data_IF_027232417872
#
_entry.id   IF_027232417872
#
_cell.length_a   1.000
_cell.length_b   1.000
_cell.length_c   1.000
_cell.angle_alpha   90.00
_cell.angle_beta   90.00
_cell.angle_gamma   90.00
#
_symmetry.space_group_name_H-M   'P 1'
#
loop_
_entity.id
_entity.type
_entity.pdbx_description
1 polymer ?
#
# COMPACT_ATOMS: atom_id res chain seq x y z
N UNK A 1 3.34 -7.31 -2.68
CA UNK A 1 4.83 -6.79 -2.94
C UNK A 1 6.08 -7.06 -1.69
N UNK A 2 7.32 -7.47 -2.68
CA UNK A 2 8.32 -7.58 -1.35
C UNK A 2 8.72 -6.39 -0.66
N UNK A 3 8.17 -5.21 -0.98
CA UNK A 3 8.90 -4.01 -0.22
C UNK A 3 7.68 -3.46 1.20
N UNK A 4 6.55 -4.37 1.13
CA UNK A 4 5.70 -4.23 2.05
C UNK A 4 6.27 -5.15 3.44
N UNK A 5 7.32 -5.97 3.41
CA UNK A 5 7.64 -7.17 4.17
C UNK A 5 6.51 -7.99 4.72
N UNK A 6 5.80 -8.68 3.47
CA UNK A 6 4.45 -9.59 3.51
C UNK A 6 3.29 -9.23 3.34
N UNK A 7 2.60 -10.07 3.89
CA UNK A 7 1.05 -9.34 3.41
C UNK A 7 0.31 -8.46 4.06
N UNK A 8 0.03 -7.19 3.34
CA UNK A 8 -0.61 -5.82 3.53
C UNK A 8 -1.99 -6.10 3.58
N UNK A 9 -2.64 -7.46 2.94
CA UNK A 9 -4.41 -7.25 2.81
C UNK A 9 -4.61 -9.31 3.09
N UNK A 10 -6.01 -9.48 3.77
CA UNK A 10 -6.52 -10.59 4.36
C UNK A 10 -7.35 -10.84 3.80
N UNK A 11 -7.78 -11.79 3.27
CA UNK A 11 -9.11 -12.70 2.58
C UNK A 11 -9.43 -13.73 3.93
N UNK A 12 -10.75 -13.17 4.09
CA UNK A 12 -11.56 -13.88 5.14
C UNK A 12 -12.25 -14.73 4.65
N UNK A 13 -12.94 -16.01 4.90
CA UNK A 13 -13.75 -17.16 4.65
C UNK A 13 -15.08 -15.99 3.73
N UNK A 14 -15.73 -15.00 4.19
CA UNK A 14 -16.96 -14.47 3.76
C UNK A 14 -16.62 -13.01 3.18
N UNK A 15 -15.05 -13.08 2.21
CA UNK A 15 -14.52 -12.25 1.74
C UNK A 15 -15.19 -11.91 0.40
N UNK A 16 -15.64 -11.07 -0.19
CA UNK A 16 -16.04 -10.93 -1.72
C UNK A 16 -15.17 -11.18 -2.63
N UNK A 17 -15.83 -12.60 -3.60
CA UNK A 17 -14.85 -13.21 -4.55
C UNK A 17 -14.40 -11.98 -5.58
N UNK A 18 -13.31 -12.25 -6.09
CA UNK A 18 -12.55 -11.71 -6.86
C UNK A 18 -11.35 -10.85 -5.70
N UNK A 19 -11.98 -10.28 -4.72
CA UNK A 19 -11.21 -9.20 -3.79
C UNK A 19 -9.71 -9.41 -3.69
N UNK A 20 -8.69 -8.56 -3.17
CA UNK A 20 -7.78 -8.89 -2.38
C UNK A 20 -8.31 -8.87 -0.74
N UNK A 21 -8.53 -8.50 -0.72
CA UNK A 21 -8.65 -8.63 1.01
C UNK A 21 -9.35 -6.84 1.25
N UNK A 22 -9.26 -7.31 3.17
CA UNK A 22 -9.28 -6.02 4.18
C UNK A 22 -8.20 -5.89 4.49
N UNK A 23 -7.63 -4.46 4.56
CA UNK A 23 -6.41 -4.21 5.24
C UNK A 23 -5.89 -4.83 6.57
N UNK A 24 -4.52 -5.83 6.39
CA UNK A 24 -4.14 -6.26 7.57
C UNK A 24 -3.67 -5.85 8.69
N UNK A 25 -3.98 -6.60 9.26
CA UNK A 25 -3.64 -5.40 11.18
C UNK A 25 -1.91 -5.22 10.75
N UNK A 26 -1.84 -3.80 11.40
CA UNK A 26 -0.89 -3.20 11.68
C UNK A 26 -0.23 -2.19 10.47
N UNK A 27 -1.26 -2.01 9.64
CA UNK A 27 -1.27 -1.61 8.66
C UNK A 27 -2.42 -0.37 8.13
N UNK A 28 -1.64 0.58 7.50
CA UNK A 28 -2.72 1.75 7.53
C UNK A 28 -2.56 1.86 5.51
N UNK A 29 -3.76 1.98 4.88
CA UNK A 29 -3.89 1.98 3.06
C UNK A 29 -4.96 3.45 2.88
N UNK A 30 -4.48 3.57 2.12
CA UNK A 30 -5.32 4.86 1.40
C UNK A 30 -5.15 4.46 0.11
N UNK A 31 -6.28 5.26 -1.11
CA UNK A 31 -5.89 5.47 -2.20
C UNK A 31 -6.19 6.69 -2.81
N UNK A 32 -5.44 6.99 -3.52
CA UNK A 32 -4.88 8.11 -4.03
C UNK A 32 -5.01 8.55 -5.69
N UNK A 33 -4.85 10.01 -6.34
CA UNK A 33 -5.14 9.75 -7.36
C UNK A 33 -3.75 9.94 -7.49
N UNK A 34 -3.28 9.52 -8.51
CA UNK A 34 -1.54 9.84 -8.84
C UNK A 34 -0.78 10.97 -9.46
N UNK A 35 -2.11 11.67 -10.15
CA UNK A 35 -1.35 12.90 -10.65
C UNK A 35 -1.68 14.08 -9.62
N UNK A 36 -2.31 14.01 -8.87
CA UNK A 36 -2.99 14.85 -7.71
C UNK A 36 -2.43 14.59 -6.29
N UNK A 37 -2.24 13.89 -6.46
CA UNK A 37 -1.75 12.83 -4.91
C UNK A 37 -3.14 13.27 -3.79
N UNK A 38 -4.30 13.37 -4.34
CA UNK A 38 -5.31 13.52 -3.32
C UNK A 38 -6.03 12.18 -2.92
N UNK A 39 -6.51 11.89 -1.32
CA UNK A 39 -7.20 11.15 -1.08
C UNK A 39 -8.42 10.69 -2.06
N UNK A 40 -8.55 9.40 -2.54
CA UNK A 40 -10.06 9.08 -2.94
C UNK A 40 -10.97 8.39 -1.88
N UNK A 41 -12.60 8.19 -1.87
CA UNK A 41 -12.74 8.35 -1.25
C UNK A 41 -13.41 6.38 -1.84
N UNK A 42 -14.79 6.19 -1.17
CA UNK A 42 -14.91 4.43 -1.40
C UNK A 42 -15.54 4.29 -3.07
N UNK A 43 -15.10 3.15 -3.60
CA UNK A 43 -15.54 3.08 -4.87
C UNK A 43 -14.48 3.79 -5.73
N UNK A 44 -13.58 4.94 -5.95
CA UNK A 44 -12.98 5.20 -6.87
C UNK A 44 -11.65 4.43 -7.00
N UNK A 45 -11.37 4.74 -8.31
CA UNK A 45 -10.05 3.76 -8.27
C UNK A 45 -8.71 4.82 -8.73
N UNK A 46 -7.59 4.41 -8.09
CA UNK A 46 -6.51 4.95 -8.21
C UNK A 46 -5.56 4.38 -7.71
N UNK A 47 -4.12 4.87 -6.94
CA UNK A 47 -3.18 4.13 -6.53
C UNK A 47 -3.41 3.85 -5.12
N UNK A 48 -2.84 2.26 -4.98
CA UNK A 48 -2.99 2.03 -2.99
C UNK A 48 -1.38 2.30 -2.45
N UNK A 49 -1.76 3.13 -1.61
CA UNK A 49 -0.51 3.63 -0.87
C UNK A 49 -0.72 2.75 0.43
N UNK A 50 0.66 2.32 0.89
CA UNK A 50 0.46 1.62 2.42
C UNK A 50 1.51 2.11 3.31
N UNK A 51 1.30 2.27 4.48
CA UNK A 51 1.78 2.73 5.83
C UNK A 51 2.02 0.85 6.80
N UNK A 52 3.25 0.57 7.24
CA UNK A 52 3.46 -0.29 8.21
C UNK A 52 4.61 0.32 8.84
N UNK A 53 4.21 -0.56 9.68
CA UNK A 53 6.30 -0.27 10.49
C UNK A 53 7.07 -1.84 9.67
N UNK A 54 6.61 -2.67 8.89
CA UNK A 54 7.47 -3.72 8.36
C UNK A 54 7.70 -3.48 6.38
N UNK A 55 7.54 -1.98 6.21
CA UNK A 55 8.12 -1.30 5.05
C UNK A 55 9.54 -1.71 5.19
N UNK A 56 10.18 -1.89 3.72
CA UNK A 56 11.52 -2.12 3.31
C UNK A 56 12.30 -0.90 3.80
N UNK A 57 13.45 -0.78 4.04
CA UNK A 57 14.16 0.28 4.19
C UNK A 57 14.57 1.26 2.94
N UNK A 58 14.71 0.42 1.58
CA UNK A 58 14.87 0.96 0.85
C UNK A 58 15.52 -0.57 0.06
N UNK A 59 15.87 0.24 -1.75
CA UNK A 59 16.59 -1.14 -2.53
C UNK A 59 17.55 -0.57 -1.89
N UNK A 60 18.97 -1.48 -2.52
CA UNK A 60 20.29 -1.71 -2.04
C UNK A 60 20.93 -0.61 -3.46
N UNK A 61 21.83 -0.46 -2.91
CA UNK A 61 22.24 0.99 -3.51
C UNK A 61 21.90 1.51 -4.71
N UNK A 62 20.34 2.15 -4.30
CA UNK A 62 19.45 2.85 -5.33
C UNK A 62 18.78 3.77 -4.37
N UNK A 63 19.33 4.97 -3.74
CA UNK A 63 18.60 5.64 -3.28
C UNK A 63 17.39 6.70 -3.76
N UNK A 64 17.54 6.81 -5.11
CA UNK A 64 16.64 7.26 -6.07
C UNK A 64 15.61 6.56 -5.87
N UNK A 65 15.45 5.42 -6.49
CA UNK A 65 14.71 4.41 -6.66
C UNK A 65 13.44 4.07 -4.78
N UNK A 66 14.81 4.13 -4.21
CA UNK A 66 14.00 4.45 -2.91
C UNK A 66 13.35 5.80 -2.37
N UNK A 67 13.56 6.61 -2.43
CA UNK A 67 12.61 8.03 -2.32
C UNK A 67 11.94 8.11 -3.37
N UNK A 68 11.75 7.47 -4.30
CA UNK A 68 10.56 7.53 -5.25
C UNK A 68 9.22 6.74 -4.58
N UNK A 69 9.57 6.06 -4.12
CA UNK A 69 8.59 5.01 -3.39
C UNK A 69 8.55 5.32 -2.05
N UNK A 70 9.40 5.24 -1.55
CA UNK A 70 9.05 5.38 0.07
C UNK A 70 8.79 7.11 0.50
N UNK A 71 7.73 7.40 0.95
CA UNK A 71 7.60 8.88 0.93
C UNK A 71 7.31 8.92 2.68
N UNK A 72 7.80 9.86 3.56
CA UNK A 72 7.49 10.54 4.69
C UNK A 72 6.08 10.65 5.53
N UNK A 73 4.94 10.72 4.44
CA UNK A 73 3.85 11.20 4.62
C UNK A 73 2.39 10.05 4.86
#
# INVERSE_FOLDING_TARGET
>A
TTETGGISLHQWRDSKMKSVGTVARCFDMKIIDPESGKVLGANEEGEICVRSPFLMTGYYQNPEKTKEIIKDE
#
